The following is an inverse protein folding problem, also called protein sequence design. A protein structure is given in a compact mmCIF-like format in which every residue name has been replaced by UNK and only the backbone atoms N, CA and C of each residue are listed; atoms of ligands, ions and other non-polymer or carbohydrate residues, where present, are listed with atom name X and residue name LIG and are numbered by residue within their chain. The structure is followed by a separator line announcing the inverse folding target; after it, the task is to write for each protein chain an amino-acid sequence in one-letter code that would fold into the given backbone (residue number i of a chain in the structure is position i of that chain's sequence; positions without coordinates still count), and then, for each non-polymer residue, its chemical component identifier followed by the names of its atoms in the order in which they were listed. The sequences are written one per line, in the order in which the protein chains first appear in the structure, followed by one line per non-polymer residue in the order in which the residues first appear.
data_IF_661169919674
#
_entry.id   IF_661169919674
#
_cell.length_a   1.000
_cell.length_b   1.000
_cell.length_c   1.000
_cell.angle_alpha   90.00
_cell.angle_beta   90.00
_cell.angle_gamma   90.00
#
_symmetry.space_group_name_H-M   'P 1'
#
loop_
_entity.id
_entity.type
_entity.pdbx_description
1 polymer ?
#
# COMPACT_ATOMS: atom_id res chain seq x y z
N UNK A 1 8.90 -47.50 21.23
CA UNK A 1 9.95 -46.76 20.64
C UNK A 1 9.01 -45.76 20.30
N UNK A 2 9.79 -44.17 20.88
CA UNK A 2 9.15 -42.85 20.51
C UNK A 2 10.47 -42.15 20.30
N UNK A 3 10.64 -41.52 19.23
CA UNK A 3 12.34 -40.81 18.62
C UNK A 3 10.98 -39.38 18.56
N UNK A 4 11.79 -38.72 19.89
CA UNK A 4 11.54 -37.26 19.81
C UNK A 4 12.50 -36.27 18.75
N UNK A 5 11.72 -35.99 17.86
CA UNK A 5 12.58 -35.00 16.59
C UNK A 5 12.99 -33.81 17.65
N UNK A 6 14.51 -33.21 16.67
CA UNK A 6 15.35 -31.99 17.95
C UNK A 6 14.68 -30.91 17.91
N UNK A 7 14.41 -30.69 18.71
CA UNK A 7 13.69 -28.85 18.62
C UNK A 7 14.54 -27.74 17.66
N UNK A 8 15.40 -28.20 17.13
CA UNK A 8 16.43 -27.65 16.40
C UNK A 8 15.65 -27.31 14.80
N UNK A 9 14.84 -28.28 14.86
CA UNK A 9 14.18 -27.60 13.50
C UNK A 9 13.03 -26.96 13.03
N UNK A 10 12.84 -26.09 14.32
CA UNK A 10 11.76 -25.24 14.66
C UNK A 10 12.03 -24.15 14.55
N UNK A 11 13.20 -23.53 14.30
CA UNK A 11 13.92 -22.32 14.40
C UNK A 11 14.50 -21.94 12.78
N UNK A 12 13.39 -21.78 11.77
CA UNK A 12 13.80 -21.61 10.29
C UNK A 12 12.53 -20.73 9.98
N UNK A 13 12.90 -19.05 10.07
CA UNK A 13 11.89 -18.40 9.23
C UNK A 13 11.49 -17.54 9.76
N UNK A 14 10.72 -17.47 11.18
CA UNK A 14 9.80 -16.65 11.57
C UNK A 14 10.16 -15.70 12.55
N UNK A 15 10.97 -15.04 13.03
CA UNK A 15 11.24 -14.64 14.46
C UNK A 15 12.44 -13.38 13.95
N UNK A 16 12.95 -13.03 12.95
CA UNK A 16 13.59 -12.31 13.10
C UNK A 16 12.85 -10.97 12.91
N UNK A 17 12.78 -9.60 13.88
CA UNK A 17 12.25 -8.50 13.80
C UNK A 17 12.64 -8.35 12.41
N UNK A 18 11.54 -8.38 11.68
CA UNK A 18 12.02 -6.88 10.50
C UNK A 18 11.72 -5.66 10.83
N UNK A 19 13.51 -4.90 10.84
CA UNK A 19 13.19 -3.41 11.10
C UNK A 19 12.35 -2.97 10.29
N UNK A 20 11.33 -1.81 10.90
CA UNK A 20 10.37 -0.71 10.13
C UNK A 20 10.97 -0.39 8.73
N UNK A 21 12.23 0.04 8.84
CA UNK A 21 13.48 0.60 7.59
C UNK A 21 13.35 -0.44 6.29
N UNK A 22 13.26 -1.48 6.88
CA UNK A 22 12.89 -2.58 5.44
C UNK A 22 11.94 -2.90 5.05
N UNK A 23 11.02 -2.20 5.32
CA UNK A 23 9.69 -2.05 4.94
C UNK A 23 9.02 -0.75 5.01
N UNK A 24 8.89 -0.81 3.72
CA UNK A 24 8.49 0.14 1.97
C UNK A 24 9.62 1.13 1.48
N UNK A 25 9.75 0.76 0.67
CA UNK A 25 9.91 1.72 -0.78
C UNK A 25 9.08 2.83 -1.06
N UNK A 26 9.47 3.96 0.56
CA UNK A 26 8.63 5.25 0.60
C UNK A 26 9.60 6.05 -0.67
N UNK A 27 8.82 6.52 -1.99
CA UNK A 27 9.17 7.72 -2.03
C UNK A 27 8.56 8.93 -1.76
N UNK A 28 9.88 9.88 -1.58
CA UNK A 28 9.47 10.98 -1.09
C UNK A 28 9.08 12.57 -2.23
N UNK A 29 8.15 12.74 -2.17
CA UNK A 29 8.03 14.09 -3.10
C UNK A 29 8.04 15.14 -1.95
N UNK A 30 9.18 16.12 -2.55
CA UNK A 30 9.25 17.46 -2.40
C UNK A 30 8.45 18.34 -3.51
N UNK A 31 8.04 19.41 -2.62
CA UNK A 31 7.05 20.17 -3.19
C UNK A 31 7.36 21.79 -2.51
N UNK A 32 7.10 22.92 -3.35
CA UNK A 32 7.24 24.01 -2.48
C UNK A 32 6.52 24.40 -1.43
N UNK A 33 6.40 24.82 -0.29
CA UNK A 33 5.37 25.33 0.84
C UNK A 33 4.08 25.63 0.18
N UNK A 34 4.23 26.53 -0.86
CA UNK A 34 2.47 26.76 -1.37
C UNK A 34 1.86 25.95 -1.94
N UNK A 35 2.65 25.19 -2.39
CA UNK A 35 2.01 23.82 -3.51
C UNK A 35 1.49 22.60 -2.14
N UNK A 36 2.24 22.84 -1.16
CA UNK A 36 1.86 21.62 0.63
C UNK A 36 0.45 22.38 0.85
N UNK A 37 0.81 23.78 0.63
CA UNK A 37 -0.53 24.00 1.74
C UNK A 37 -1.82 23.93 0.98
N UNK A 38 -2.06 24.17 -0.62
CA UNK A 38 -2.70 23.93 -1.60
C UNK A 38 -3.21 22.33 -1.44
N UNK A 39 -1.86 21.48 -1.70
CA UNK A 39 -2.46 19.97 -1.29
C UNK A 39 -3.59 19.85 0.24
N UNK A 40 -3.21 19.96 1.00
CA UNK A 40 -3.60 20.25 2.50
C UNK A 40 -4.86 20.69 2.50
N UNK A 41 -5.41 22.14 1.66
CA UNK A 41 -6.28 22.69 1.72
C UNK A 41 -7.83 21.51 1.12
N UNK A 42 -6.89 20.73 -0.15
CA UNK A 42 -7.72 20.16 -0.73
C UNK A 42 -7.96 18.55 -0.33
N UNK A 43 -7.36 18.53 0.45
CA UNK A 43 -7.66 17.20 1.53
C UNK A 43 -8.19 17.45 2.45
N UNK A 44 -8.72 18.62 3.30
CA UNK A 44 -9.38 18.81 4.50
C UNK A 44 -11.47 19.31 3.45
N UNK A 45 -11.15 19.48 2.21
CA UNK A 45 -12.42 19.67 1.66
C UNK A 45 -13.10 18.17 0.94
N UNK A 46 -14.34 18.39 0.88
CA UNK A 46 -15.33 17.41 0.38
C UNK A 46 -14.74 16.69 -0.78
N UNK A 47 -14.78 15.44 -1.13
CA UNK A 47 -14.47 14.87 -2.75
C UNK A 47 -15.62 15.47 -3.35
N UNK A 48 -14.21 16.63 -4.26
CA UNK A 48 -15.32 16.61 -6.37
C UNK A 48 -15.46 15.78 -6.64
N UNK A 49 -16.44 15.82 -7.05
CA UNK A 49 -17.36 14.59 -8.10
C UNK A 49 -16.18 14.79 -9.77
N UNK A 50 -15.27 13.67 -10.35
CA UNK A 50 -14.93 14.18 -11.68
C UNK A 50 -15.71 13.09 -12.53
N UNK A 51 -16.24 13.91 -13.05
CA UNK A 51 -16.99 13.25 -14.43
C UNK A 51 -16.07 12.03 -15.03
N UNK A 52 -14.71 12.45 -15.95
CA UNK A 52 -14.25 11.83 -16.57
C UNK A 52 -13.62 10.34 -15.61
N UNK A 53 -13.18 10.98 -14.34
CA UNK A 53 -13.20 9.81 -13.36
C UNK A 53 -13.95 8.60 -13.51
N UNK A 54 -15.39 9.29 -13.12
CA UNK A 54 -16.40 8.33 -12.78
C UNK A 54 -16.71 7.63 -13.80
N UNK A 55 -16.78 8.31 -15.39
CA UNK A 55 -16.76 7.43 -16.92
C UNK A 55 -15.89 6.57 -16.95
N UNK A 56 -14.83 6.90 -16.17
CA UNK A 56 -13.36 5.12 -16.34
C UNK A 56 -13.70 4.26 -15.49
N UNK A 57 -14.45 4.70 -14.28
CA UNK A 57 -14.03 3.75 -12.87
C UNK A 57 -15.46 2.64 -13.40
N UNK A 58 -16.53 3.32 -13.98
CA UNK A 58 -17.83 2.57 -14.72
C UNK A 58 -17.45 1.78 -16.09
N UNK A 59 -16.65 2.17 -16.61
CA UNK A 59 -16.53 1.43 -17.87
C UNK A 59 -16.36 0.03 -17.63
N UNK A 60 -16.97 -0.80 -18.41
CA UNK A 60 -17.00 -2.36 -18.72
C UNK A 60 -15.27 -2.42 -18.56
N UNK A 61 -15.32 -3.53 -18.33
CA UNK A 61 -13.59 -4.19 -18.31
C UNK A 61 -13.48 -4.67 -19.38
N UNK A 62 -12.58 -4.48 -20.37
CA UNK A 62 -12.08 -4.34 -21.57
C UNK A 62 -12.24 -6.35 -21.60
N UNK A 63 -11.96 -6.90 -20.44
CA UNK A 63 -11.63 -8.61 -20.35
C UNK A 63 -12.68 -9.45 -20.07
N UNK A 64 -13.82 -8.33 -19.53
CA UNK A 64 -15.15 -9.11 -19.78
C UNK A 64 -15.88 -9.76 -20.05
N UNK A 65 -15.57 -9.62 -21.43
CA UNK A 65 -16.27 -10.07 -22.96
C UNK A 65 -16.07 -11.57 -22.71
N UNK A 66 -17.20 -12.41 -22.02
CA UNK A 66 -17.15 -14.17 -22.45
C UNK A 66 -18.76 -13.87 -23.16
#
# INVERSE_FOLDING_TARGET
MKTKLPDKARKGISDAPIEPKELLDRTLITVTAAAYAQFVAQLDAPPKPNERLRKTMNAPLPWKNE
#
